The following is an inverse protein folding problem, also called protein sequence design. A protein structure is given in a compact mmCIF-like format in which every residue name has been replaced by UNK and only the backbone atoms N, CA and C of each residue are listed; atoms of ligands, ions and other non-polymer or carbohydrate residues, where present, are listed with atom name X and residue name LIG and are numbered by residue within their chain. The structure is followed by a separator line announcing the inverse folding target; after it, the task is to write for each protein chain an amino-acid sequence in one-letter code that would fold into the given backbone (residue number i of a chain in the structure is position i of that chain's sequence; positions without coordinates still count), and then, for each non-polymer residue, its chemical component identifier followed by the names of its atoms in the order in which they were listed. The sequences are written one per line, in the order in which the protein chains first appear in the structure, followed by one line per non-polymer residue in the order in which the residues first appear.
data_IF_283021791306
#
_entry.id   IF_283021791306
#
_cell.length_a   1.000
_cell.length_b   1.000
_cell.length_c   1.000
_cell.angle_alpha   90.00
_cell.angle_beta   90.00
_cell.angle_gamma   90.00
#
_symmetry.space_group_name_H-M   'P 1'
#
loop_
_entity.id
_entity.type
_entity.pdbx_description
1 polymer ?
#
# COMPACT_ATOMS: atom_id res chain seq x y z
N UNK A 1 10.58 -10.10 2.28
CA UNK A 1 8.85 -11.11 2.93
C UNK A 1 7.60 -10.27 2.40
N UNK A 2 7.60 -8.89 2.56
CA UNK A 2 6.57 -8.13 2.08
C UNK A 2 6.25 -7.89 0.57
N UNK A 3 7.58 -7.94 -0.27
CA UNK A 3 6.95 -8.10 -1.77
C UNK A 3 6.76 -9.55 -2.34
N UNK A 4 7.49 -10.65 -1.79
CA UNK A 4 6.38 -11.99 -2.01
C UNK A 4 5.14 -11.98 -1.44
N UNK A 5 5.00 -11.21 -0.57
CA UNK A 5 3.35 -11.48 -0.07
C UNK A 5 1.93 -10.62 -1.02
N UNK A 6 3.37 -9.46 -1.16
CA UNK A 6 2.37 -8.53 -2.07
C UNK A 6 2.06 -9.14 -3.51
N UNK A 7 3.08 -9.82 -4.11
CA UNK A 7 3.08 -10.79 -5.25
C UNK A 7 1.68 -11.90 -5.18
N UNK A 8 2.04 -12.39 -3.95
CA UNK A 8 1.14 -14.27 -3.92
C UNK A 8 -0.58 -13.42 -3.59
N UNK A 9 -0.70 -12.24 -2.87
CA UNK A 9 -1.93 -11.48 -3.08
C UNK A 9 -2.04 -11.34 -4.26
N UNK A 10 -1.47 -10.47 -5.32
CA UNK A 10 -2.03 -10.01 -6.38
C UNK A 10 -2.35 -11.12 -7.55
N UNK A 11 -1.57 -12.49 -7.56
CA UNK A 11 -1.46 -13.86 -8.34
C UNK A 11 -3.11 -14.44 -7.94
N UNK A 12 -3.32 -14.62 -6.39
CA UNK A 12 -4.27 -15.30 -5.80
C UNK A 12 -5.58 -14.37 -5.91
N UNK A 13 -5.80 -13.00 -6.34
CA UNK A 13 -6.55 -12.26 -6.26
C UNK A 13 -6.80 -12.19 -8.07
N UNK A 14 -6.08 -12.62 -8.84
CA UNK A 14 -6.35 -12.32 -10.06
C UNK A 14 -6.56 -13.57 -10.96
N UNK A 15 -6.38 -14.80 -9.94
CA UNK A 15 -7.24 -16.12 -9.94
C UNK A 15 -8.58 -16.24 -9.73
N UNK A 16 -9.11 -15.65 -8.23
CA UNK A 16 -10.19 -15.26 -7.77
C UNK A 16 -10.90 -14.44 -8.59
N UNK A 17 -10.44 -13.06 -9.03
CA UNK A 17 -11.46 -12.56 -10.55
C UNK A 17 -11.71 -13.18 -11.65
N UNK A 18 -10.43 -13.86 -11.84
CA UNK A 18 -11.06 -14.68 -13.40
C UNK A 18 -11.68 -15.79 -12.87
N UNK A 19 -11.58 -16.49 -11.99
CA UNK A 19 -12.91 -17.73 -11.62
C UNK A 19 -14.32 -17.42 -11.81
N UNK A 20 -14.54 -15.92 -11.25
CA UNK A 20 -15.99 -15.42 -11.12
C UNK A 20 -16.08 -14.35 -12.74
N UNK A 21 -15.46 -14.01 -13.27
CA UNK A 21 -15.20 -12.90 -14.72
C UNK A 21 -14.97 -14.22 -15.93
N UNK A 22 -14.25 -14.83 -16.00
CA UNK A 22 -14.23 -15.37 -17.48
C UNK A 22 -15.01 -15.42 -18.47
N UNK A 23 -16.12 -16.09 -17.44
CA UNK A 23 -17.77 -16.09 -18.79
C UNK A 23 -17.94 -14.54 -19.33
N UNK A 24 -17.48 -13.68 -18.82
CA UNK A 24 -17.63 -12.06 -19.33
C UNK A 24 -16.57 -11.78 -20.40
N UNK A 25 -15.05 -12.39 -20.42
CA UNK A 25 -14.40 -12.30 -21.18
C UNK A 25 -14.18 -13.42 -22.29
N UNK A 26 -14.19 -14.56 -21.82
CA UNK A 26 -13.98 -15.56 -22.83
C UNK A 26 -14.95 -16.49 -22.75
N UNK A 27 -15.44 -17.00 -23.70
CA UNK A 27 -16.84 -18.12 -23.95
C UNK A 27 -16.58 -19.02 -22.87
N UNK A 28 -16.21 -19.14 -21.41
CA UNK A 28 -15.93 -20.02 -20.70
C UNK A 28 -17.49 -20.81 -20.17
N UNK A 29 -17.45 -22.22 -20.03
CA UNK A 29 -18.67 -22.30 -18.71
C UNK A 29 -18.58 -21.83 -17.45
N UNK A 30 -20.26 -21.54 -17.70
CA UNK A 30 -20.35 -20.52 -16.76
C UNK A 30 -20.13 -21.68 -15.30
N UNK A 31 -19.70 -20.81 -14.16
CA UNK A 31 -19.31 -21.56 -12.94
C UNK A 31 -19.94 -22.21 -11.84
N UNK A 32 -21.55 -22.20 -12.00
CA UNK A 32 -22.38 -22.70 -11.54
C UNK A 32 -23.20 -23.49 -12.71
N UNK A 33 -23.61 -24.56 -11.87
CA UNK A 33 -24.66 -25.55 -12.54
C UNK A 33 -25.97 -24.89 -12.79
N UNK A 34 -26.20 -25.40 -13.92
CA UNK A 34 -28.04 -24.10 -14.42
C UNK A 34 -27.33 -23.05 -15.45
N UNK A 35 -26.66 -21.73 -15.39
CA UNK A 35 -26.29 -20.96 -15.47
C UNK A 35 -26.05 -20.78 -17.18
N UNK A 36 -25.42 -22.53 -17.81
CA UNK A 36 -24.94 -22.65 -19.50
C UNK A 36 -25.62 -22.38 -20.02
N UNK A 37 -27.12 -22.61 -19.77
CA UNK A 37 -28.60 -22.31 -20.87
C UNK A 37 -28.92 -20.64 -20.84
N UNK A 38 -28.22 -19.56 -20.05
CA UNK A 38 -28.61 -18.78 -20.10
C UNK A 38 -27.39 -17.18 -20.76
N UNK A 39 -28.70 -17.22 -21.97
CA UNK A 39 -27.80 -16.16 -22.38
C UNK A 39 -27.25 -14.60 -22.15
N UNK A 40 -26.98 -14.79 -20.79
CA UNK A 40 -26.49 -13.82 -19.51
C UNK A 40 -26.41 -14.01 -18.83
N UNK A 41 -25.31 -15.37 -18.59
CA UNK A 41 -24.36 -15.69 -17.80
C UNK A 41 -23.59 -14.90 -16.87
N UNK A 42 -23.09 -13.82 -17.80
CA UNK A 42 -21.92 -13.04 -17.59
C UNK A 42 -22.81 -11.33 -16.28
N UNK A 43 -24.35 -11.52 -16.77
CA UNK A 43 -25.08 -10.60 -16.37
C UNK A 43 -25.76 -10.95 -14.78
N UNK A 44 -25.76 -12.48 -15.20
CA UNK A 44 -26.09 -13.24 -13.80
C UNK A 44 -25.02 -13.28 -12.64
N UNK A 45 -23.51 -13.20 -13.38
CA UNK A 45 -22.56 -13.46 -12.09
C UNK A 45 -22.17 -11.78 -11.44
N UNK A 46 -22.94 -10.88 -11.94
CA UNK A 46 -22.35 -9.66 -11.57
C UNK A 46 -23.42 -9.22 -10.49
N UNK A 47 -24.24 -9.90 -10.37
CA UNK A 47 -25.25 -9.71 -9.11
C UNK A 47 -24.57 -9.65 -7.48
N UNK A 48 -25.46 -9.15 -6.79
CA UNK A 48 -24.57 -8.77 -5.57
C UNK A 48 -24.32 -10.29 -4.90
N UNK A 49 -25.39 -11.59 -5.13
CA UNK A 49 -25.25 -12.72 -4.37
C UNK A 49 -23.75 -13.36 -4.47
N UNK A 50 -22.68 -12.86 -5.54
CA UNK A 50 -21.75 -13.48 -5.41
C UNK A 50 -20.76 -12.41 -4.86
N UNK A 51 -20.76 -11.61 -4.71
CA UNK A 51 -19.51 -10.48 -3.86
C UNK A 51 -18.72 -11.45 -3.11
N UNK A 52 -17.43 -10.54 -2.45
CA UNK A 52 -16.56 -11.42 -2.00
C UNK A 52 -15.89 -10.35 -1.31
N UNK A 53 -16.63 -9.00 -1.46
CA UNK A 53 -16.07 -8.13 -0.76
C UNK A 53 -16.66 -7.91 0.44
N UNK A 54 -17.84 -8.27 0.64
CA UNK A 54 -18.89 -8.31 1.46
C UNK A 54 -19.51 -9.46 1.89
N UNK A 55 -19.18 -10.73 2.01
CA UNK A 55 -20.49 -12.06 1.54
C UNK A 55 -21.49 -11.63 2.78
N UNK A 56 -22.70 -11.49 2.19
CA UNK A 56 -23.98 -10.84 3.13
C UNK A 56 -25.45 -12.06 2.91
N UNK A 57 -26.39 -12.07 3.05
CA UNK A 57 -27.29 -13.00 2.69
C UNK A 57 -28.14 -12.20 2.34
N UNK A 58 -28.37 -13.36 0.52
CA UNK A 58 -28.21 -14.29 0.12
C UNK A 58 -26.66 -14.09 -0.23
N UNK A 59 -25.94 -15.44 0.04
CA UNK A 59 -24.76 -15.33 -1.00
C UNK A 59 -24.59 -16.94 -1.31
N UNK A 60 -24.15 -17.10 -2.53
CA UNK A 60 -23.00 -17.81 -3.44
C UNK A 60 -21.82 -17.97 -3.72
N UNK A 61 -20.79 -19.18 -2.98
CA UNK A 61 -19.46 -18.77 -3.31
C UNK A 61 -19.47 -19.44 -5.08
N UNK A 62 -18.47 -19.19 -5.73
CA UNK A 62 -18.18 -19.53 -7.20
C UNK A 62 -16.79 -20.53 -6.89
N UNK A 63 -16.92 -21.75 -6.48
CA UNK A 63 -15.53 -23.06 -6.66
C UNK A 63 -15.17 -22.24 -5.60
N UNK A 64 -13.86 -22.69 -5.46
CA UNK A 64 -12.72 -21.89 -4.40
C UNK A 64 -12.57 -20.73 -4.53
N UNK A 65 -13.16 -19.51 -5.51
CA UNK A 65 -12.90 -17.74 -5.49
C UNK A 65 -12.73 -17.25 -4.18
N UNK A 66 -13.84 -17.52 -3.69
CA UNK A 66 -13.90 -16.74 -1.94
C UNK A 66 -12.98 -17.57 -1.28
N UNK A 67 -12.07 -18.29 -1.40
CA UNK A 67 -11.13 -18.85 -0.55
C UNK A 67 -9.63 -18.34 -1.12
N UNK A 68 -9.69 -17.87 -2.38
CA UNK A 68 -8.30 -17.33 -3.23
C UNK A 68 -8.43 -16.10 -2.37
N UNK A 69 -9.63 -15.26 -2.74
CA UNK A 69 -9.90 -13.95 -2.54
C UNK A 69 -9.57 -13.58 -1.13
N UNK A 70 -9.77 -14.46 0.29
CA UNK A 70 -9.67 -14.25 1.23
C UNK A 70 -8.02 -14.22 1.67
N UNK A 71 -7.83 -15.48 1.08
CA UNK A 71 -5.99 -15.60 0.91
C UNK A 71 -5.58 -14.35 0.21
N UNK A 72 -5.77 -13.81 -0.82
CA UNK A 72 -5.67 -12.70 -1.21
C UNK A 72 -5.18 -11.36 -0.38
N UNK A 73 -6.40 -11.02 0.12
CA UNK A 73 -6.62 -9.84 1.39
C UNK A 73 -5.68 -10.45 2.41
N UNK A 74 -5.38 -11.70 3.05
CA UNK A 74 -5.13 -11.66 4.11
C UNK A 74 -3.04 -11.59 3.61
N UNK A 75 -3.08 -12.33 2.48
CA UNK A 75 -1.80 -11.42 1.60
C UNK A 75 -1.51 -10.20 1.68
N UNK A 76 -2.38 -9.36 1.25
CA UNK A 76 -2.57 -8.11 1.39
C UNK A 76 -2.41 -7.46 2.41
N UNK A 77 -2.80 -7.52 3.73
CA UNK A 77 -2.78 -7.14 4.98
C UNK A 77 -1.37 -7.64 5.89
N UNK A 78 -0.66 -8.36 5.60
CA UNK A 78 0.49 -8.39 6.38
C UNK A 78 1.43 -7.30 5.92
N UNK A 79 1.89 -7.32 4.52
CA UNK A 79 2.50 -6.52 4.33
C UNK A 79 2.61 -5.18 4.74
N UNK A 80 1.07 -4.66 4.23
CA UNK A 80 1.01 -2.88 4.68
C UNK A 80 0.89 -3.03 6.45
N UNK A 81 0.91 -4.13 7.14
CA UNK A 81 1.37 -4.12 8.88
C UNK A 81 2.54 -3.92 8.67
N UNK A 82 3.67 -4.61 8.06
CA UNK A 82 4.99 -4.98 8.10
C UNK A 82 5.57 -3.31 7.47
N UNK A 83 5.11 -2.83 7.01
CA UNK A 83 5.76 -1.85 6.01
C UNK A 83 5.51 -0.84 6.90
N UNK A 84 4.36 -0.43 7.49
CA UNK A 84 4.19 0.73 8.32
C UNK A 84 5.02 0.37 9.47
N UNK A 85 5.35 -0.25 10.11
CA UNK A 85 6.54 -0.81 11.35
C UNK A 85 7.88 -0.11 11.06
N UNK A 86 8.21 -0.34 9.03
CA UNK A 86 9.71 0.02 9.35
C UNK A 86 9.86 1.65 9.04
N UNK A 87 8.91 2.37 8.68
CA UNK A 87 9.07 4.05 8.85
C UNK A 87 10.16 3.90 9.99
N UNK A 88 11.19 5.09 10.68
CA UNK A 88 11.40 5.19 11.74
C UNK A 88 12.32 6.52 12.01
N UNK A 89 12.08 7.86 11.03
CA UNK A 89 12.47 8.89 11.12
C UNK A 89 11.97 9.93 12.10
N UNK A 90 10.64 10.21 12.45
CA UNK A 90 10.08 11.31 13.53
C UNK A 90 9.52 10.28 14.60
N UNK A 91 9.32 10.39 15.75
CA UNK A 91 8.90 9.54 16.85
C UNK A 91 7.13 9.81 16.96
N UNK A 92 6.84 11.02 16.73
CA UNK A 92 5.56 11.33 16.52
C UNK A 92 4.53 11.04 15.31
N UNK A 93 5.14 11.51 13.92
CA UNK A 93 4.82 11.05 12.72
C UNK A 93 4.93 9.32 12.13
N UNK A 94 5.56 8.53 13.21
CA UNK A 94 5.89 7.72 13.36
C UNK A 94 4.83 6.99 14.11
N UNK A 95 4.24 7.34 15.18
CA UNK A 95 3.14 6.41 15.83
C UNK A 95 2.14 7.04 15.47
N UNK A 96 1.66 7.76 14.49
CA UNK A 96 0.57 8.21 13.57
C UNK A 96 0.43 7.29 12.29
N UNK A 97 1.98 7.00 11.60
CA UNK A 97 2.27 6.45 10.36
C UNK A 97 1.65 4.50 10.67
N UNK A 98 2.32 4.33 11.74
CA UNK A 98 2.62 2.95 12.70
C UNK A 98 0.94 3.05 12.66
N UNK A 99 0.21 3.53 13.77
CA UNK A 99 -1.10 3.30 14.08
C UNK A 99 -2.13 3.33 12.64
N UNK A 100 -1.74 4.57 11.49
CA UNK A 100 -2.84 4.17 10.48
C UNK A 100 -2.33 2.86 9.28
N UNK A 101 -1.04 2.87 9.13
CA UNK A 101 -1.02 1.10 8.85
C UNK A 101 -1.56 0.05 9.40
N UNK A 102 -1.20 0.09 10.88
CA UNK A 102 -2.03 -0.90 11.27
C UNK A 102 -3.05 -1.08 11.29
N UNK A 103 -4.32 -0.05 10.96
CA UNK A 103 -5.94 -0.26 10.67
C UNK A 103 -5.72 -0.08 9.51
N UNK A 104 -5.31 0.43 8.35
CA UNK A 104 -6.24 -0.61 7.10
C UNK A 104 -5.25 -1.34 7.18
N UNK A 105 -4.32 -2.00 7.51
CA UNK A 105 -3.56 -3.52 7.53
C UNK A 105 -4.80 -4.53 7.79
N UNK A 106 -5.56 -4.09 9.41
CA UNK A 106 -5.90 -5.13 9.98
C UNK A 106 -7.53 -4.81 9.53
N UNK A 107 -7.76 -4.26 8.75
CA UNK A 107 -9.16 -4.27 8.21
C UNK A 107 -8.93 -4.97 6.55
N UNK A 108 -8.16 -5.19 5.89
CA UNK A 108 -7.47 -6.50 4.88
C UNK A 108 -7.41 -7.60 5.33
N UNK A 109 -6.80 -7.69 6.93
CA UNK A 109 -7.34 -9.10 7.18
C UNK A 109 -8.21 -9.62 7.78
N UNK A 110 -9.45 -8.28 8.39
CA UNK A 110 -10.52 -8.58 8.96
C UNK A 110 -11.92 -9.30 7.36
N UNK A 111 -11.08 -8.46 6.76
CA UNK A 111 -12.20 -9.24 5.88
C UNK A 111 -11.43 -10.35 4.85
N UNK A 112 -9.86 -10.44 5.01
CA UNK A 112 -9.59 -11.75 4.21
C UNK A 112 -9.86 -13.25 5.21
N UNK A 113 -9.60 -12.91 6.55
CA UNK A 113 -10.47 -14.15 7.36
C UNK A 113 -11.57 -14.33 6.92
N UNK A 114 -12.78 -13.25 7.13
CA UNK A 114 -13.87 -13.08 6.74
C UNK A 114 -14.54 -13.96 5.50
N UNK A 115 -13.67 -13.56 4.68
CA UNK A 115 -14.28 -14.14 2.69
C UNK A 115 -13.47 -15.42 2.84
N UNK A 116 -12.58 -15.81 3.56
CA UNK A 116 -11.92 -16.72 3.64
C UNK A 116 -13.03 -18.01 4.12
N UNK A 117 -13.08 -17.65 5.62
CA UNK A 117 -14.20 -18.48 6.25
C UNK A 117 -15.71 -18.72 5.73
N UNK A 118 -15.70 -17.76 4.94
CA UNK A 118 -17.28 -18.11 4.10
C UNK A 118 -16.74 -19.00 3.09
N UNK A 119 -15.97 -18.97 2.02
CA UNK A 119 -15.58 -19.79 1.16
C UNK A 119 -15.48 -21.22 1.57
N UNK A 120 -15.15 -21.36 3.10
CA UNK A 120 -14.92 -22.90 3.62
C UNK A 120 -16.59 -23.19 3.87
N UNK A 121 -17.08 -22.26 4.18
CA UNK A 121 -18.77 -23.09 4.75
C UNK A 121 -19.54 -22.93 3.89
N UNK A 122 -19.38 -22.26 3.01
CA UNK A 122 -20.24 -22.43 1.35
C UNK A 122 -21.50 -21.08 1.76
N UNK A 123 -21.39 -20.59 3.14
CA UNK A 123 -22.27 -19.75 3.39
C UNK A 123 -21.80 -18.35 3.91
N UNK A 124 -22.01 -17.23 4.06
CA UNK A 124 -21.92 -15.85 4.84
C UNK A 124 -21.42 -15.85 6.24
N UNK A 125 -20.76 -16.18 6.92
CA UNK A 125 -19.60 -16.54 8.11
C UNK A 125 -19.73 -14.44 8.48
N UNK A 126 -20.92 -14.78 9.63
CA UNK A 126 -20.49 -13.26 10.36
C UNK A 126 -19.47 -13.34 11.21
N UNK A 127 -18.16 -12.66 10.92
CA UNK A 127 -17.33 -12.57 12.06
C UNK A 127 -17.95 -11.28 13.09
N UNK A 128 -18.10 -11.55 14.59
CA UNK A 128 -18.74 -10.40 15.44
C UNK A 128 -17.99 -9.22 15.72
N UNK A 129 -18.55 -7.99 15.89
CA UNK A 129 -17.87 -6.74 16.22
C UNK A 129 -17.17 -6.50 14.58
N UNK A 130 -17.59 -6.51 13.44
CA UNK A 130 -16.89 -6.14 12.35
C UNK A 130 -17.39 -4.42 11.66
N UNK A 131 -18.10 -3.69 12.94
CA UNK A 131 -18.97 -2.45 12.68
C UNK A 131 -17.79 -1.36 12.44
N UNK A 132 -16.75 -1.65 13.45
CA UNK A 132 -15.60 -0.74 13.50
C UNK A 132 -14.59 -1.30 12.31
N UNK A 133 -14.64 -1.98 11.65
CA UNK A 133 -13.88 -2.20 10.38
C UNK A 133 -14.65 -1.74 9.24
N UNK A 134 -15.89 -2.10 8.99
CA UNK A 134 -16.42 -0.78 7.75
C UNK A 134 -16.34 0.30 7.98
N UNK A 135 -16.56 1.08 9.34
CA UNK A 135 -16.49 2.42 9.79
C UNK A 135 -14.98 2.96 8.82
N UNK A 136 -13.98 1.89 9.67
CA UNK A 136 -12.39 2.07 8.68
C UNK A 136 -11.89 1.78 7.58
N UNK A 137 -12.64 0.92 6.75
CA UNK A 137 -12.73 0.49 5.19
C UNK A 137 -13.17 2.05 4.55
N UNK A 138 -14.08 2.56 5.07
CA UNK A 138 -14.37 3.67 4.31
C UNK A 138 -13.70 4.61 4.29
N UNK A 139 -12.94 5.02 5.61
CA UNK A 139 -11.43 5.81 5.70
C UNK A 139 -10.68 5.60 5.07
N UNK A 140 -10.55 4.56 5.33
CA UNK A 140 -8.96 3.78 4.32
C UNK A 140 -8.29 4.41 3.22
N UNK A 141 -9.57 4.88 2.13
CA UNK A 141 -8.41 5.47 1.42
C UNK A 141 -8.20 6.63 1.54
N UNK A 142 -8.60 7.36 2.22
CA UNK A 142 -8.22 9.18 3.14
C UNK A 142 -6.48 8.79 3.49
N UNK A 143 -6.69 7.60 4.88
CA UNK A 143 -5.81 7.41 5.63
C UNK A 143 -4.23 7.10 4.33
N UNK A 144 -4.83 6.43 3.74
CA UNK A 144 -3.81 5.45 2.74
C UNK A 144 -3.11 6.79 2.04
N UNK A 145 -3.92 7.55 1.23
CA UNK A 145 -4.27 8.80 0.56
C UNK A 145 -2.86 9.94 1.46
N UNK A 146 -3.39 10.08 2.51
CA UNK A 146 -2.49 10.44 3.69
C UNK A 146 -0.92 10.69 3.97
N UNK A 147 -0.81 8.95 3.78
CA UNK A 147 0.00 9.04 4.24
C UNK A 147 1.71 8.94 2.93
N UNK A 148 0.54 8.67 1.89
CA UNK A 148 1.06 9.01 0.62
C UNK A 148 1.93 10.17 0.03
N UNK A 149 0.76 11.48 0.47
CA UNK A 149 0.74 12.62 0.56
C UNK A 149 2.17 13.02 1.89
N UNK A 150 2.22 12.75 2.94
CA UNK A 150 3.38 12.64 3.98
C UNK A 150 4.98 12.30 3.70
N UNK A 151 4.36 11.05 2.60
CA UNK A 151 5.52 10.14 2.46
C UNK A 151 6.44 11.01 0.97
N UNK A 152 5.61 11.74 0.83
CA UNK A 152 6.14 12.29 -1.21
C UNK A 152 6.58 14.26 -0.09
N UNK A 153 6.21 14.88 0.34
CA UNK A 153 6.13 16.06 0.82
C UNK A 153 7.01 15.77 2.18
N UNK A 154 6.58 14.90 2.69
CA UNK A 154 7.49 15.63 4.37
C UNK A 154 9.02 15.97 4.14
N UNK A 155 9.07 16.90 4.10
CA UNK A 155 10.47 18.13 4.08
C UNK A 155 11.26 16.74 5.28
N UNK A 156 11.58 15.56 5.09
CA UNK A 156 12.36 14.46 6.07
C UNK A 156 13.78 14.52 5.91
N UNK A 157 13.73 15.62 6.22
CA UNK A 157 16.27 15.80 5.82
C UNK A 157 16.36 15.49 4.34
N UNK A 158 15.77 16.73 4.06
CA UNK A 158 16.68 16.71 2.06
C UNK A 158 18.08 16.10 1.95
N UNK A 159 19.13 15.16 2.57
CA UNK A 159 20.43 14.96 2.40
C UNK A 159 20.54 13.42 2.40
N UNK A 160 19.48 12.73 2.85
CA UNK A 160 19.35 11.28 3.27
C UNK A 160 18.71 10.46 2.38
N UNK A 161 17.58 10.74 1.59
CA UNK A 161 17.41 9.33 0.90
C UNK A 161 15.67 9.75 0.09
N UNK A 162 15.83 10.44 -0.67
CA UNK A 162 14.47 11.78 -1.45
C UNK A 162 14.11 10.20 -2.22
N UNK A 163 15.11 9.14 -2.80
CA UNK A 163 14.03 7.99 -3.63
C UNK A 163 13.54 7.06 -3.07
N UNK A 164 13.93 7.27 -1.74
CA UNK A 164 13.06 5.80 -0.98
C UNK A 164 12.29 6.33 -0.63
N UNK A 165 11.87 7.66 -0.09
CA UNK A 165 10.40 8.08 0.55
C UNK A 165 9.15 8.70 -0.55
N UNK A 166 9.85 8.64 -1.85
CA UNK A 166 9.38 8.75 -2.94
C UNK A 166 8.64 7.18 -3.20
N UNK A 167 9.05 6.29 -3.40
CA UNK A 167 8.54 4.85 -3.22
C UNK A 167 7.99 4.19 -2.30
N UNK A 168 8.01 4.84 -1.08
CA UNK A 168 7.03 4.70 -0.18
C UNK A 168 5.75 5.56 -0.46
N UNK A 169 5.66 6.84 -0.80
CA UNK A 169 4.40 7.50 -1.03
C UNK A 169 3.86 6.42 -1.86
N UNK A 170 4.77 6.37 -3.89
CA UNK A 170 3.62 5.43 -4.13
C UNK A 170 3.44 4.20 -3.90
N UNK A 171 4.14 3.81 -3.08
CA UNK A 171 3.39 2.33 -2.08
C UNK A 171 2.22 2.47 -1.62
N UNK A 172 2.02 4.10 -0.59
CA UNK A 172 0.38 4.42 0.01
C UNK A 172 -0.24 4.58 -1.22
N UNK A 173 0.20 5.40 -2.38
CA UNK A 173 -0.96 5.82 -3.26
C UNK A 173 -1.58 4.91 -4.29
N UNK A 174 -0.73 3.44 -4.38
CA UNK A 174 -1.23 2.26 -4.68
C UNK A 174 -1.98 1.63 -4.24
N UNK A 175 -1.81 1.52 -2.47
CA UNK A 175 -2.64 1.23 -1.59
C UNK A 175 -3.96 1.76 -1.38
N UNK A 176 -4.12 3.19 -1.89
CA UNK A 176 -5.15 4.09 -1.84
C UNK A 176 -5.81 3.16 -3.18
N UNK A 177 -5.26 3.01 -4.29
CA UNK A 177 -6.53 2.84 -5.44
C UNK A 177 -6.61 1.34 -5.43
N UNK A 178 -5.66 0.19 -4.54
CA UNK A 178 -6.20 -0.91 -4.38
C UNK A 178 -7.63 -0.76 -3.23
N UNK A 179 -8.19 0.24 -2.35
CA UNK A 179 -9.08 0.21 -2.01
C UNK A 179 -10.14 0.03 -2.20
N UNK A 180 -11.66 -0.98 -1.88
CA UNK A 180 -12.39 -0.85 -2.50
C UNK A 180 -13.65 0.61 -3.35
N UNK A 181 -13.60 1.27 -1.96
CA UNK A 181 -14.41 2.23 -2.86
C UNK A 181 -13.70 3.38 -4.14
N UNK A 182 -12.13 3.44 -4.27
CA UNK A 182 -11.38 4.03 -5.38
C UNK A 182 -11.72 2.62 -6.64
N UNK A 183 -11.40 1.79 -6.06
CA UNK A 183 -12.18 0.09 -7.06
C UNK A 183 -13.15 0.41 -7.98
N UNK A 184 -13.92 0.36 -7.00
CA UNK A 184 -15.84 0.71 -7.11
C UNK A 184 -15.95 1.96 -8.21
N UNK A 185 -15.52 3.33 -7.87
CA UNK A 185 -15.77 4.47 -8.07
C UNK A 185 -14.82 3.90 -9.83
N UNK A 186 -13.66 3.57 -10.02
CA UNK A 186 -13.27 3.16 -11.51
C UNK A 186 -13.85 2.24 -12.11
N UNK A 187 -14.27 1.17 -11.64
CA UNK A 187 -15.40 0.15 -12.46
C UNK A 187 -16.49 0.82 -13.16
N UNK A 188 -16.97 1.82 -12.21
CA UNK A 188 -18.16 2.22 -13.01
C UNK A 188 -18.35 3.03 -13.93
N UNK A 189 -17.42 3.70 -14.31
CA UNK A 189 -17.05 4.19 -15.58
C UNK A 189 -16.23 3.79 -16.44
N UNK A 190 -15.86 2.20 -16.21
CA UNK A 190 -15.32 1.57 -17.42
C UNK A 190 -16.88 0.67 -17.89
N UNK A 191 -17.32 0.33 -16.98
CA UNK A 191 -18.82 -0.49 -16.94
C UNK A 191 -19.73 -0.65 -16.02
N UNK A 192 -20.56 0.24 -16.51
CA UNK A 192 -22.23 0.49 -15.88
C UNK A 192 -22.72 -1.18 -15.77
N UNK A 193 -22.04 -1.76 -14.48
CA UNK A 193 -23.03 -2.86 -14.13
C UNK A 193 -24.13 -2.85 -13.01
N UNK A 194 -24.98 -3.03 -12.78
CA UNK A 194 -26.02 -3.11 -12.34
C UNK A 194 -25.97 -3.18 -10.46
N UNK A 195 -24.71 -3.99 -9.94
CA UNK A 195 -24.26 -4.58 -8.72
C UNK A 195 -22.35 -4.61 -8.74
N UNK A 196 -22.21 -5.25 -9.55
CA UNK A 196 -20.47 -6.01 -9.65
C UNK A 196 -20.31 -5.52 -10.84
N UNK A 197 -18.85 -4.37 -11.15
CA UNK A 197 -18.30 -4.52 -12.38
C UNK A 197 -17.47 -5.87 -12.84
N UNK A 198 -17.32 -6.44 -13.83
CA UNK A 198 -16.58 -7.57 -14.00
C UNK A 198 -15.10 -7.36 -13.88
N UNK A 199 -14.76 -5.93 -13.48
CA UNK A 199 -13.61 -5.20 -13.26
C UNK A 199 -13.01 -5.66 -12.00
N UNK A 200 -13.57 -5.95 -11.15
CA UNK A 200 -13.44 -5.58 -9.69
C UNK A 200 -12.64 -6.68 -8.95
N UNK A 201 -11.47 -6.39 -8.62
CA UNK A 201 -10.26 -7.09 -8.32
C UNK A 201 -9.45 -7.45 -8.95
N UNK A 202 -9.33 -7.05 -10.77
CA UNK A 202 -7.97 -6.83 -11.61
C UNK A 202 -7.35 -5.57 -11.34
N UNK A 203 -8.33 -4.46 -10.84
CA UNK A 203 -7.91 -3.38 -10.86
C UNK A 203 -7.16 -2.76 -9.11
N UNK A 204 -7.59 -3.53 -8.33
CA UNK A 204 -7.26 -3.96 -6.89
C UNK A 204 -5.73 -4.77 -7.15
N UNK A 205 -5.88 -6.09 -8.02
CA UNK A 205 -4.03 -6.79 -7.97
C UNK A 205 -3.20 -5.71 -9.08
N UNK A 206 -3.61 -4.91 -10.07
CA UNK A 206 -3.08 -4.31 -10.66
C UNK A 206 -2.57 -2.92 -9.72
N UNK A 207 -2.84 -2.10 -9.16
CA UNK A 207 -2.44 -1.36 -8.24
C UNK A 207 -1.58 -2.33 -6.63
N UNK A 208 -1.93 -3.53 -6.90
CA UNK A 208 -0.88 -4.42 -5.64
C UNK A 208 0.38 -4.82 -6.38
N UNK A 209 0.21 -5.04 -7.16
CA UNK A 209 1.98 -4.85 -8.15
C UNK A 209 2.93 -3.83 -8.58
N UNK A 210 2.00 -2.53 -8.64
CA UNK A 210 2.57 -1.22 -8.42
C UNK A 210 3.41 -1.43 -7.44
N UNK A 211 2.30 -1.56 -5.89
CA UNK A 211 3.03 -1.60 -4.51
C UNK A 211 4.10 -2.27 -4.21
N UNK A 212 4.24 -3.31 -4.73
CA UNK A 212 5.47 -4.89 -5.02
C UNK A 212 5.96 -4.24 -5.74
N UNK A 213 6.33 -3.51 -7.11
CA UNK A 213 7.55 -3.14 -7.90
C UNK A 213 8.17 -2.10 -6.46
N UNK A 214 7.27 -0.80 -6.10
CA UNK A 214 7.16 0.28 -5.25
C UNK A 214 8.40 -0.59 -4.00
N UNK A 215 8.01 -1.33 -4.08
CA UNK A 215 8.44 -2.35 -2.47
C UNK A 215 10.01 -2.57 -3.34
N UNK A 216 10.28 -3.29 -4.46
CA UNK A 216 10.75 -3.82 -4.54
C UNK A 216 12.37 -2.61 -4.82
N UNK A 217 11.61 -1.42 -5.33
CA UNK A 217 12.76 -0.05 -5.69
C UNK A 217 12.75 0.20 -4.17
N UNK A 218 12.70 0.19 -3.55
CA UNK A 218 13.34 0.65 -1.67
C UNK A 218 14.65 -0.21 -1.37
N UNK A 219 14.62 -1.44 -2.00
CA UNK A 219 15.43 -2.23 -1.63
C UNK A 219 16.62 -2.28 -2.95
N UNK A 220 16.62 -1.59 -3.50
CA UNK A 220 17.27 -1.52 -4.65
C UNK A 220 18.49 -0.51 -4.16
N UNK A 221 20.10 -1.25 -3.93
CA UNK A 221 20.90 -0.49 -2.89
C UNK A 221 21.63 0.87 -4.11
N UNK A 222 21.53 2.33 -3.26
CA UNK A 222 22.32 3.18 -3.53
C UNK A 222 23.26 3.36 -4.94
N UNK A 223 23.83 2.45 -4.70
CA UNK A 223 25.36 2.49 -5.40
C UNK A 223 24.96 1.86 -6.43
N UNK A 224 23.95 1.17 -6.92
CA UNK A 224 24.15 0.80 -8.19
C UNK A 224 22.83 1.92 -9.18
N UNK A 225 22.68 2.61 -8.50
CA UNK A 225 21.55 3.74 -8.92
C UNK A 225 22.96 4.97 -10.26
N UNK A 226 22.20 4.93 -11.43
CA UNK A 226 22.87 5.82 -12.27
C UNK A 226 22.94 7.08 -11.45
N UNK A 227 24.18 7.65 -11.42
CA UNK A 227 24.70 9.02 -10.79
C UNK A 227 24.10 10.07 -11.97
N UNK A 228 22.43 10.41 -11.22
CA UNK A 228 21.69 11.29 -11.53
C UNK A 228 22.58 12.30 -12.82
N UNK A 229 22.68 12.86 -13.72
CA UNK A 229 23.54 13.22 -14.40
C UNK A 229 23.65 14.75 -13.47
N UNK A 230 24.78 14.95 -13.28
CA UNK A 230 24.54 16.14 -12.25
C UNK A 230 24.23 17.24 -12.67
N UNK A 231 22.68 17.81 -12.21
CA UNK A 231 22.42 19.09 -12.26
C UNK A 231 23.95 19.95 -11.82
N UNK A 232 24.56 20.26 -12.52
CA UNK A 232 25.87 21.02 -12.66
C UNK A 232 24.87 22.26 -12.22
N UNK A 233 25.26 22.71 -10.47
CA UNK A 233 25.54 24.14 -10.23
C UNK A 233 26.13 24.50 -11.27
N UNK A 234 25.27 25.28 -12.40
CA UNK A 234 25.38 26.19 -13.21
C UNK A 234 26.31 27.19 -12.10
N UNK A 235 27.48 27.06 -11.65
CA UNK A 235 28.31 27.79 -10.90
C UNK A 235 28.06 29.23 -11.81
N UNK A 236 27.08 30.24 -11.68
CA UNK A 236 26.81 31.02 -11.98
C UNK A 236 27.84 32.13 -11.88
N UNK A 237 28.78 32.12 -13.41
CA UNK A 237 29.74 32.92 -13.95
C UNK A 237 29.54 33.76 -13.15
N UNK A 238 28.58 34.85 -13.81
CA UNK A 238 27.99 36.03 -13.47
C UNK A 238 27.56 36.75 -12.12
N UNK A 239 27.84 35.97 -10.93
CA UNK A 239 27.86 36.52 -9.62
C UNK A 239 29.02 36.84 -9.34
N UNK A 240 29.03 37.98 -10.07
CA UNK A 240 30.42 39.33 -9.77
C UNK A 240 30.59 39.57 -7.81
N UNK A 241 31.32 39.38 -7.09
CA UNK A 241 31.76 39.57 -5.62
C UNK A 241 31.28 40.90 -5.63
N UNK A 242 29.96 41.47 -5.16
CA UNK A 242 30.05 42.86 -4.67
C UNK A 242 30.87 42.99 -3.76
N UNK A 243 31.59 43.58 -4.53
CA UNK A 243 32.94 44.86 -4.01
C UNK A 243 31.91 45.94 -2.95
N UNK A 244 31.89 46.17 -2.17
CA UNK A 244 31.56 47.43 -1.10
C UNK A 244 29.91 46.92 -0.69
N UNK A 245 30.63 46.36 0.81
CA UNK A 245 29.74 46.90 2.06
C UNK A 245 30.90 46.53 3.26
N UNK A 246 31.56 47.85 3.65
CA UNK A 246 32.11 47.73 4.66
C UNK A 246 31.13 47.63 5.80
N UNK A 247 31.48 45.70 6.56
CA UNK A 247 30.49 45.75 7.83
C UNK A 247 31.67 45.73 8.22
N UNK A 248 31.71 46.39 9.17
CA UNK A 248 32.62 46.09 10.96
C UNK A 248 32.66 44.35 11.25
N UNK A 249 34.11 44.54 11.15
CA UNK A 249 35.38 43.14 11.73
C UNK A 249 34.66 43.42 13.15
N UNK A 250 33.69 43.01 14.19
CA UNK A 250 33.27 42.37 15.06
C UNK A 250 34.67 40.80 15.74
N UNK A 251 35.66 41.34 15.72
CA UNK A 251 36.84 40.32 16.52
C UNK A 251 36.09 39.68 17.53
N UNK A 252 35.25 38.82 17.31
CA UNK A 252 34.31 38.13 18.72
C UNK A 252 35.94 36.99 19.38
N UNK A 253 36.77 37.85 19.91
CA UNK A 253 37.58 37.29 20.42
C UNK A 253 37.46 35.85 21.39
N UNK A 254 37.70 34.95 20.51
CA UNK A 254 37.30 33.33 21.68
C UNK A 254 38.75 33.51 22.55
N UNK A 255 38.18 33.51 23.38
CA UNK A 255 39.20 32.69 25.06
C UNK A 255 39.34 31.86 24.90
N UNK A 256 40.75 31.05 24.51
CA UNK A 256 41.17 30.05 24.94
C UNK A 256 41.43 29.63 26.89
N UNK A 257 39.92 28.40 26.34
CA UNK A 257 40.00 27.75 27.91
C UNK A 257 40.38 26.24 27.18
N UNK A 258 41.42 26.05 27.96
CA UNK A 258 41.90 24.77 28.64
C UNK A 258 41.78 23.87 29.10
N UNK A 259 40.44 22.96 28.86
CA UNK A 259 40.25 21.80 29.26
C UNK A 259 41.33 20.64 29.73
N UNK A 260 41.64 20.47 31.19
CA UNK A 260 42.39 19.87 31.40
C UNK A 260 41.74 18.49 31.34
N UNK A 261 41.83 17.46 31.24
CA UNK A 261 41.47 15.94 31.19
C UNK A 261 42.29 14.69 31.85
N UNK A 262 42.60 14.56 33.00
CA UNK A 262 43.56 13.78 33.04
C UNK A 262 43.20 12.12 33.28
N UNK A 263 44.28 11.44 32.90
CA UNK A 263 44.03 9.84 33.57
C UNK A 263 42.77 9.00 32.92
N UNK A 264 43.24 8.02 31.44
CA UNK A 264 44.07 6.90 32.23
C UNK A 264 43.74 5.84 33.33
N UNK A 265 42.95 4.74 32.97
CA UNK A 265 41.95 4.23 33.65
C UNK A 265 42.31 2.71 33.28
N UNK A 266 43.44 1.80 32.80
CA UNK A 266 43.48 0.84 32.44
C UNK A 266 42.61 -0.22 33.74
N UNK A 267 41.96 -0.80 33.64
CA UNK A 267 41.37 -2.26 34.86
C UNK A 267 41.08 -3.22 33.35
N UNK A 268 42.57 -4.17 33.79
CA UNK A 268 42.49 -5.92 33.21
C UNK A 268 41.81 -6.51 34.62
N UNK A 269 40.91 -7.76 34.06
CA UNK A 269 41.07 -8.63 35.15
C UNK A 269 39.10 -9.33 34.85
N UNK A 270 39.18 -10.44 35.47
CA UNK A 270 39.56 -11.59 35.05
C UNK A 270 38.58 -12.64 34.48
#
# INVERSE_FOLDING_TARGET
MALLLLMASAVLGLQAAWSRWAVCFVDADPPLPGMATLDGACVAVQDHLYDYTIPSDPWMPIADAAQREGLSLLALGLPVVLLSLTVMNRWFIWVLGVAAGIAVGSVWLAMGVQTFLSGLAGEPVQVDDLAGVHALGVFAPFITLGLAVVAIHGDVGRDLNLDRDVWLGVFWAAMTVAQPLPELFTTLFLWSSHDTSPMTGFFRCAAVVVAAVAVAMTLVPARRRPARPGRRRSVDPGRRPRAGAGGIVLSAQWTDRPTPFPGVGRCAGR
#
